data_IF_527072786703
#
_entry.id   IF_527072786703
#
_cell.length_a   1.000
_cell.length_b   1.000
_cell.length_c   1.000
_cell.angle_alpha   90.00
_cell.angle_beta   90.00
_cell.angle_gamma   90.00
#
_symmetry.space_group_name_H-M   'P 1'
#
loop_
_entity.id
_entity.type
_entity.pdbx_description
1 polymer ?
#
# COMPACT_ATOMS: atom_id res chain seq x y z
N UNK A 1 19.53 13.75 -9.37
CA UNK A 1 20.25 14.58 -10.43
C UNK A 1 21.53 13.39 -10.89
N UNK A 2 22.19 12.69 -9.69
CA UNK A 2 23.01 11.98 -9.50
C UNK A 2 22.77 10.70 -10.27
N UNK A 3 21.93 10.21 -9.79
CA UNK A 3 20.85 8.95 -11.20
C UNK A 3 20.78 8.86 -12.10
N UNK A 4 20.50 10.33 -13.19
CA UNK A 4 20.86 10.51 -14.18
C UNK A 4 22.30 10.17 -15.07
N UNK A 5 22.92 10.37 -13.92
CA UNK A 5 24.65 10.10 -14.15
C UNK A 5 25.38 8.81 -14.41
N UNK A 6 24.54 7.92 -13.53
CA UNK A 6 25.39 6.43 -13.11
C UNK A 6 23.48 5.20 -12.34
N UNK A 7 23.03 4.66 -12.85
CA UNK A 7 21.86 3.94 -11.86
C UNK A 7 22.61 3.64 -10.63
N UNK A 8 23.80 3.53 -11.13
CA UNK A 8 24.31 2.58 -9.16
C UNK A 8 24.15 3.69 -8.55
N UNK A 9 24.27 4.76 -8.53
CA UNK A 9 24.52 5.47 -7.01
C UNK A 9 22.56 5.49 -6.54
N UNK A 10 21.44 5.36 -7.77
CA UNK A 10 20.14 5.19 -7.33
C UNK A 10 20.47 3.55 -6.45
N UNK A 11 21.15 2.57 -6.93
CA UNK A 11 20.67 1.38 -6.78
C UNK A 11 21.41 1.20 -5.54
N UNK A 12 22.72 1.71 -4.95
CA UNK A 12 23.34 1.69 -3.77
C UNK A 12 22.70 2.83 -2.73
N UNK A 13 22.05 3.43 -2.86
CA UNK A 13 20.91 4.29 -2.00
C UNK A 13 20.07 3.64 -1.66
N UNK A 14 19.44 2.89 -2.85
CA UNK A 14 18.14 2.52 -2.29
C UNK A 14 18.13 1.13 -1.44
N UNK A 15 19.93 0.53 -1.88
CA UNK A 15 20.52 -0.82 -0.99
C UNK A 15 20.26 -0.94 0.12
N UNK A 16 21.27 0.65 0.49
CA UNK A 16 21.65 0.72 1.92
C UNK A 16 20.01 0.74 2.47
N UNK A 17 19.35 2.11 2.72
CA UNK A 17 17.98 2.13 2.72
C UNK A 17 17.28 0.93 3.10
N UNK A 18 17.05 0.10 2.09
CA UNK A 18 16.50 -1.37 2.49
C UNK A 18 17.11 -2.34 3.53
N UNK A 19 18.29 -2.42 3.23
CA UNK A 19 19.36 -3.56 4.13
C UNK A 19 19.02 -2.59 5.88
N UNK A 20 19.08 -1.36 6.14
CA UNK A 20 18.66 -0.79 7.26
C UNK A 20 16.78 -0.68 7.75
N UNK A 21 16.26 -0.54 6.85
CA UNK A 21 14.83 -1.39 7.07
C UNK A 21 14.82 -2.79 7.69
N UNK A 22 15.33 -3.66 6.70
CA UNK A 22 15.22 -5.10 7.18
C UNK A 22 15.51 -5.21 8.90
N UNK A 23 16.68 -4.60 8.73
CA UNK A 23 17.78 -5.19 9.86
C UNK A 23 16.82 -4.45 11.19
N UNK A 24 16.80 -3.23 10.98
CA UNK A 24 14.99 -2.69 12.40
C UNK A 24 14.12 -3.72 12.45
N UNK A 25 13.66 -4.15 11.42
CA UNK A 25 12.43 -5.33 11.74
C UNK A 25 13.37 -6.44 12.15
N UNK A 26 14.24 -6.82 11.82
CA UNK A 26 14.47 -8.28 12.50
C UNK A 26 15.26 -8.11 14.14
N UNK A 27 15.80 -6.95 14.58
CA UNK A 27 15.86 -6.33 15.57
C UNK A 27 14.50 -6.20 16.80
N UNK A 28 13.21 -6.44 15.86
CA UNK A 28 12.56 -6.16 16.70
C UNK A 28 11.92 -5.04 17.08
N UNK A 29 12.70 -3.91 16.81
CA UNK A 29 12.49 -2.68 17.34
C UNK A 29 11.53 -1.78 16.54
N UNK A 30 11.12 -1.93 15.47
CA UNK A 30 10.44 -1.06 14.86
C UNK A 30 8.92 -2.24 13.77
N UNK A 31 8.05 -1.74 13.92
CA UNK A 31 6.74 -2.42 13.02
C UNK A 31 6.99 -2.26 11.84
N UNK A 32 6.46 -3.34 10.99
CA UNK A 32 6.74 -2.84 9.56
C UNK A 32 5.86 -1.52 8.83
N UNK A 33 4.83 -1.55 9.32
CA UNK A 33 3.90 -0.44 9.16
C UNK A 33 5.08 1.23 9.46
N UNK A 34 6.06 0.73 10.35
CA UNK A 34 7.13 2.63 10.99
C UNK A 34 7.89 2.35 9.85
N UNK A 35 8.49 1.28 8.88
CA UNK A 35 8.88 1.17 8.37
C UNK A 35 8.54 1.69 7.20
N UNK A 36 7.37 1.27 6.25
CA UNK A 36 6.60 1.62 5.57
C UNK A 36 6.32 3.36 5.25
N UNK A 37 6.17 3.71 6.65
CA UNK A 37 5.54 5.06 7.07
C UNK A 37 6.75 6.25 6.59
N UNK A 38 8.04 5.76 7.01
CA UNK A 38 9.42 6.63 6.92
C UNK A 38 9.91 6.15 6.11
N UNK A 39 9.33 5.09 5.16
CA UNK A 39 9.87 4.87 3.53
C UNK A 39 8.93 6.04 2.40
N UNK A 40 7.93 5.96 3.16
CA UNK A 40 7.02 6.88 2.13
C UNK A 40 7.42 8.65 2.23
N UNK A 41 7.61 8.75 3.58
CA UNK A 41 7.57 9.91 4.10
C UNK A 41 8.87 10.43 3.49
N UNK A 42 10.09 9.82 3.27
CA UNK A 42 11.09 10.00 2.47
C UNK A 42 10.88 9.97 1.11
N UNK A 43 9.90 9.44 0.37
CA UNK A 43 9.60 9.11 -1.17
C UNK A 43 8.94 11.17 -1.19
N UNK A 44 8.08 11.30 -0.70
CA UNK A 44 7.21 12.47 -0.50
C UNK A 44 8.12 14.03 0.00
N UNK A 45 9.01 13.29 1.02
CA UNK A 45 9.85 14.91 1.15
C UNK A 45 10.82 15.08 0.21
N UNK A 46 11.22 14.19 -0.60
CA UNK A 46 12.18 14.51 -1.79
C UNK A 46 11.12 15.08 -3.19
N UNK A 47 10.42 14.17 -3.59
CA UNK A 47 9.44 15.18 -4.02
C UNK A 47 8.77 16.24 -3.83
N UNK A 48 8.33 16.51 -3.17
CA UNK A 48 7.96 17.74 -2.72
C UNK A 48 9.02 18.95 -2.66
N UNK A 49 9.89 18.47 -2.00
CA UNK A 49 11.74 19.49 -2.21
C UNK A 49 11.49 19.49 -3.45
N UNK A 50 11.88 18.95 -4.34
CA UNK A 50 11.83 18.86 -6.28
C UNK A 50 10.66 20.54 -6.39
N UNK A 51 9.18 19.99 -5.97
CA UNK A 51 7.95 20.56 -6.88
C UNK A 51 8.51 21.84 -5.96
N UNK A 52 8.93 22.47 -4.69
CA UNK A 52 8.81 23.23 -3.89
C UNK A 52 9.69 24.10 -4.92
N UNK A 53 11.16 23.61 -5.17
CA UNK A 53 12.56 24.14 -5.70
C UNK A 53 11.95 24.67 -6.89
N UNK A 54 11.05 23.60 -7.81
CA UNK A 54 10.67 24.70 -9.22
C UNK A 54 9.81 25.27 -8.72
N UNK A 55 9.15 25.19 -8.34
CA UNK A 55 8.24 26.65 -7.58
C UNK A 55 8.70 27.76 -7.43
N UNK A 56 9.90 28.26 -6.80
CA UNK A 56 10.85 28.97 -5.66
C UNK A 56 11.51 29.68 -7.01
N UNK A 57 12.54 28.24 -7.75
CA UNK A 57 13.30 29.24 -9.04
C UNK A 57 13.01 28.42 -10.08
N UNK A 58 11.54 29.32 -10.55
CA UNK A 58 10.98 28.97 -11.64
C UNK A 58 11.60 29.66 -13.06
N UNK A 59 12.59 29.99 -13.14
CA UNK A 59 13.38 30.94 -13.85
C UNK A 59 14.30 30.15 -14.90
N UNK A 60 15.04 29.19 -14.61
CA UNK A 60 16.00 28.61 -15.53
C UNK A 60 15.84 27.56 -16.41
N UNK A 61 14.54 27.57 -16.95
CA UNK A 61 14.95 26.82 -18.60
C UNK A 61 14.52 25.54 -18.43
N UNK A 62 13.92 25.10 -17.94
CA UNK A 62 13.40 23.36 -17.39
C UNK A 62 12.19 23.39 -17.96
N UNK A 63 11.21 23.84 -17.93
CA UNK A 63 10.05 24.07 -18.57
C UNK A 63 9.62 23.91 -20.17
N UNK A 64 10.67 23.95 -20.88
CA UNK A 64 10.82 23.82 -22.20
C UNK A 64 10.07 22.59 -22.71
N UNK A 65 9.80 21.53 -21.53
CA UNK A 65 9.34 20.16 -21.78
C UNK A 65 8.37 19.59 -21.16
N UNK A 66 7.79 20.43 -20.85
CA UNK A 66 6.36 20.31 -20.10
C UNK A 66 5.29 19.50 -21.21
N UNK A 67 5.05 20.25 -22.07
CA UNK A 67 4.01 19.55 -23.30
C UNK A 67 4.08 18.55 -23.78
N UNK A 68 5.23 17.85 -23.84
CA UNK A 68 5.59 16.27 -24.80
C UNK A 68 5.59 15.46 -23.08
N UNK A 69 6.33 16.24 -22.10
CA UNK A 69 6.07 14.99 -21.11
C UNK A 69 5.05 14.62 -20.15
N UNK A 70 4.02 15.57 -20.91
CA UNK A 70 2.32 15.36 -19.94
C UNK A 70 1.95 14.54 -21.55
N UNK A 71 2.43 14.76 -22.53
CA UNK A 71 1.70 13.64 -23.66
C UNK A 71 1.84 11.89 -23.55
N UNK A 72 3.53 11.87 -23.16
CA UNK A 72 4.60 10.16 -23.13
C UNK A 72 4.09 9.83 -22.07
N UNK A 73 3.45 10.75 -21.11
CA UNK A 73 3.35 10.06 -19.83
C UNK A 73 1.40 9.20 -20.30
N UNK A 74 0.37 9.64 -21.10
CA UNK A 74 -0.51 9.43 -21.02
C UNK A 74 -0.43 8.17 -22.06
N UNK A 75 0.90 7.92 -22.49
CA UNK A 75 0.78 6.81 -23.62
C UNK A 75 1.24 5.49 -22.47
N UNK A 76 2.31 5.66 -21.09
CA UNK A 76 2.59 4.40 -20.27
C UNK A 76 2.08 5.15 -19.07
N UNK A 77 1.45 5.16 -18.24
CA UNK A 77 0.98 6.16 -16.92
C UNK A 77 1.21 5.00 -15.95
N UNK A 78 3.08 4.40 -16.41
CA UNK A 78 3.65 3.98 -15.36
C UNK A 78 3.47 5.00 -13.98
N UNK A 79 3.81 3.90 -12.67
CA UNK A 79 3.44 4.47 -11.38
C UNK A 79 4.28 3.92 -10.27
N UNK A 80 4.83 4.49 -9.47
CA UNK A 80 5.25 3.93 -7.91
C UNK A 80 4.60 5.04 -6.96
N UNK A 81 3.48 4.41 -5.84
CA UNK A 81 3.22 5.61 -5.05
C UNK A 81 3.37 4.69 -3.60
N UNK A 82 2.92 5.82 -2.61
CA UNK A 82 2.38 5.78 -1.23
C UNK A 82 1.11 6.22 -0.78
N UNK A 83 1.13 5.31 -0.19
CA UNK A 83 -0.53 6.05 0.51
C UNK A 83 -0.98 5.62 1.52
N UNK A 84 -1.83 6.14 2.44
CA UNK A 84 -2.04 6.33 3.79
C UNK A 84 -3.65 6.10 3.57
N UNK A 85 -4.28 5.27 4.46
CA UNK A 85 -5.71 4.95 4.40
C UNK A 85 -5.82 4.48 5.66
N UNK A 86 -7.41 4.27 5.58
CA UNK A 86 -8.25 2.94 6.63
C UNK A 86 -8.82 1.67 6.22
N UNK A 87 -8.98 0.83 6.79
CA UNK A 87 -9.23 -0.83 6.23
C UNK A 87 -9.94 -0.51 7.37
N UNK A 88 -11.15 -1.55 6.65
CA UNK A 88 -12.00 -1.82 7.68
C UNK A 88 -12.67 -3.51 6.75
N UNK A 89 -12.94 -4.36 7.78
CA UNK A 89 -13.43 -6.08 7.87
C UNK A 89 -14.79 -5.93 8.13
N UNK A 90 -15.64 -5.50 7.21
CA UNK A 90 -17.00 -5.81 7.73
C UNK A 90 -17.61 -7.24 8.40
N UNK A 91 -18.38 -7.62 8.79
CA UNK A 91 -18.86 -8.50 9.45
C UNK A 91 -18.42 -8.76 11.29
N UNK A 92 -19.19 -9.67 12.08
CA UNK A 92 -19.14 -10.41 12.90
C UNK A 92 -18.56 -12.08 12.93
N UNK A 93 -18.21 -12.53 13.50
CA UNK A 93 -16.80 -13.28 13.48
C UNK A 93 -17.33 -14.62 14.46
N UNK A 94 -17.81 -15.61 14.65
CA UNK A 94 -17.78 -16.38 15.72
C UNK A 94 -17.14 -17.96 15.80
N UNK A 95 -15.53 -17.08 16.16
CA UNK A 95 -14.58 -18.44 15.94
C UNK A 95 -14.75 -19.47 17.01
N UNK A 96 -14.74 -18.85 17.74
CA UNK A 96 -15.45 -20.27 19.14
C UNK A 96 -17.25 -20.03 19.58
N UNK A 97 -17.84 -21.30 20.20
CA UNK A 97 -19.03 -21.21 20.67
C UNK A 97 -18.90 -20.12 22.02
N UNK A 98 -19.55 -19.40 21.99
CA UNK A 98 -20.00 -18.16 22.74
C UNK A 98 -18.90 -16.81 22.36
N UNK A 99 -17.81 -16.99 21.27
CA UNK A 99 -17.21 -15.52 21.32
C UNK A 99 -17.46 -14.73 20.24
N UNK A 100 -17.87 -13.69 20.10
CA UNK A 100 -18.10 -13.08 18.91
C UNK A 100 -16.94 -12.11 18.55
N UNK A 101 -16.49 -11.85 17.85
CA UNK A 101 -14.91 -11.40 17.01
C UNK A 101 -15.76 -9.92 16.02
N UNK A 102 -15.60 -9.13 16.47
CA UNK A 102 -15.66 -7.84 15.17
C UNK A 102 -14.16 -7.01 15.02
N UNK A 103 -14.22 -7.16 13.74
CA UNK A 103 -13.17 -6.05 13.35
C UNK A 103 -13.28 -4.55 13.11
N UNK A 104 -12.88 -3.67 14.01
CA UNK A 104 -12.79 -2.37 13.54
C UNK A 104 -11.64 -1.59 12.81
N UNK A 105 -12.96 -1.00 11.76
CA UNK A 105 -11.53 0.13 11.07
C UNK A 105 -10.47 0.61 11.75
N UNK A 106 -9.38 0.61 11.10
CA UNK A 106 -8.16 1.11 11.82
C UNK A 106 -7.41 1.45 10.13
N UNK A 107 -5.93 2.40 10.80
CA UNK A 107 -5.56 3.16 9.79
C UNK A 107 -4.24 2.08 8.78
N UNK A 108 -4.61 2.32 7.78
CA UNK A 108 -3.32 1.41 7.06
C UNK A 108 -2.27 2.23 5.94
N UNK A 109 -1.16 1.23 5.50
CA UNK A 109 -0.33 2.49 5.05
C UNK A 109 -0.59 1.06 3.60
N UNK A 110 0.16 1.70 2.34
CA UNK A 110 0.27 1.11 1.62
C UNK A 110 1.28 1.34 0.56
N UNK A 111 2.34 0.65 -0.17
CA UNK A 111 3.10 1.11 -1.55
C UNK A 111 2.33 0.70 -2.55
N UNK A 112 1.86 1.39 -3.55
CA UNK A 112 1.20 0.50 -4.80
C UNK A 112 2.49 1.16 -5.84
N UNK A 113 2.62 0.15 -6.91
CA UNK A 113 2.99 0.76 -8.39
C UNK A 113 2.67 -0.52 -9.08
N UNK A 114 2.91 0.07 -10.58
CA UNK A 114 2.48 -0.51 -11.88
C UNK A 114 3.21 -0.13 -12.63
N UNK A 115 3.67 -0.91 -13.87
CA UNK A 115 4.53 -0.68 -15.41
C UNK A 115 3.41 -0.80 -15.63
N UNK A 116 2.88 0.01 -16.82
CA UNK A 116 2.56 0.01 -17.99
C UNK A 116 3.02 -0.04 -19.40
N UNK A 117 2.50 -1.12 -20.26
CA UNK A 117 3.05 -1.50 -21.42
C UNK A 117 2.54 -0.95 -22.70
N UNK A 118 1.21 -0.17 -22.05
CA UNK A 118 0.22 0.57 -23.05
C UNK A 118 -0.65 1.82 -22.12
N UNK A 119 -1.06 2.94 -23.18
CA UNK A 119 -2.04 3.40 -21.96
C UNK A 119 -3.04 2.82 -21.25
N UNK A 120 -3.35 1.69 -21.41
CA UNK A 120 -5.20 1.38 -20.62
C UNK A 120 -4.27 0.43 -20.07
N UNK A 121 -3.58 -0.45 -20.31
CA UNK A 121 -2.83 -1.84 -19.73
C UNK A 121 -1.26 -2.03 -19.06
N UNK A 122 -1.57 -2.34 -17.61
CA UNK A 122 -0.34 -2.58 -17.11
C UNK A 122 -0.42 -3.87 -16.39
N UNK A 123 0.55 -3.87 -15.35
CA UNK A 123 0.69 -4.91 -14.60
C UNK A 123 1.91 -4.20 -13.39
N UNK A 124 1.38 -4.55 -12.04
CA UNK A 124 1.79 -4.02 -11.17
C UNK A 124 1.54 -5.10 -9.75
N UNK A 125 1.50 -4.56 -8.93
CA UNK A 125 1.62 -4.97 -6.92
C UNK A 125 0.79 -3.89 -6.18
N UNK A 126 0.45 -3.98 -4.93
CA UNK A 126 0.34 -2.88 -3.89
C UNK A 126 0.83 -4.22 -2.39
N UNK A 127 1.54 -3.63 -1.72
CA UNK A 127 1.82 -4.02 -0.57
C UNK A 127 1.28 -3.62 0.82
N UNK A 128 0.89 -3.84 1.64
CA UNK A 128 -0.08 -3.19 2.44
C UNK A 128 -0.25 -3.45 3.81
N UNK A 129 0.07 -2.25 4.94
CA UNK A 129 -0.17 -2.91 6.73
C UNK A 129 -1.17 -2.54 6.99
N UNK A 130 -1.97 -2.61 8.16
CA UNK A 130 -2.90 -2.32 8.63
C UNK A 130 -3.19 -2.63 10.54
N UNK A 131 -3.48 -2.11 11.08
CA UNK A 131 -3.66 -2.39 12.14
C UNK A 131 -5.55 -2.00 12.52
N UNK A 132 -5.82 -3.51 13.06
CA UNK A 132 -7.40 -3.38 13.07
C UNK A 132 -7.73 -3.72 14.51
N UNK A 133 -8.45 -2.52 15.24
CA UNK A 133 -9.32 -3.01 16.52
C UNK A 133 -9.73 -3.90 16.62
N UNK A 134 -9.77 -4.99 17.16
CA UNK A 134 -10.74 -6.22 17.90
C UNK A 134 -11.31 -6.05 19.01
N UNK A 135 -12.52 -6.41 18.98
CA UNK A 135 -13.51 -5.87 19.72
C UNK A 135 -14.25 -8.01 20.23
N UNK A 136 -14.27 -8.32 21.19
CA UNK A 136 -14.70 -9.49 21.83
C UNK A 136 -16.09 -9.43 22.41
N UNK A 137 -17.18 -9.73 22.06
CA UNK A 137 -18.69 -9.75 22.85
C UNK A 137 -19.05 -8.40 22.95
N UNK A 138 -18.48 -7.41 22.13
CA UNK A 138 -18.87 -6.33 22.49
C UNK A 138 -17.94 -5.09 23.57
N UNK A 139 -16.78 -5.84 23.87
CA UNK A 139 -16.08 -5.26 24.82
C UNK A 139 -14.43 -4.92 23.86
N UNK A 140 -14.20 -3.88 23.73
CA UNK A 140 -13.08 -3.40 23.03
C UNK A 140 -11.12 -4.24 23.52
N UNK A 141 -10.70 -4.93 22.60
CA UNK A 141 -8.94 -4.95 23.24
C UNK A 141 -8.19 -4.04 23.17
N UNK A 142 -7.61 -4.36 24.53
CA UNK A 142 -6.13 -3.57 24.33
C UNK A 142 -5.25 -3.57 22.68
N UNK A 143 -5.23 -5.18 22.62
CA UNK A 143 -4.09 -5.28 21.61
C UNK A 143 -4.76 -5.10 20.07
N UNK A 144 -4.10 -4.51 18.75
CA UNK A 144 -4.99 -4.87 18.08
C UNK A 144 -4.41 -5.85 17.05
N UNK A 145 -4.91 -6.35 16.03
CA UNK A 145 -4.70 -7.57 14.69
C UNK A 145 -3.74 -6.33 13.83
N UNK A 146 -2.34 -7.15 13.34
CA UNK A 146 -1.78 -6.53 12.47
C UNK A 146 -2.28 -7.51 11.11
N UNK A 147 -2.54 -6.44 9.90
CA UNK A 147 -2.75 -7.34 9.10
C UNK A 147 -1.79 -6.83 8.05
N UNK A 148 -0.81 -7.32 7.20
CA UNK A 148 0.10 -7.51 5.96
C UNK A 148 -0.22 -8.20 5.20
N UNK A 149 -0.05 -7.36 3.78
CA UNK A 149 -0.95 -8.14 2.47
C UNK A 149 0.17 -7.80 1.42
N UNK A 150 0.25 -8.60 0.10
CA UNK A 150 1.05 -8.28 -0.65
C UNK A 150 0.18 -8.90 -1.97
N UNK A 151 0.10 -8.44 -3.08
CA UNK A 151 -0.80 -8.39 -4.10
C UNK A 151 -0.08 -8.17 -5.36
N UNK A 152 -0.29 -8.83 -6.52
CA UNK A 152 0.24 -8.81 -8.11
C UNK A 152 -0.95 -8.61 -8.51
N UNK A 153 -1.18 -8.24 -10.12
CA UNK A 153 -2.18 -8.01 -11.03
C UNK A 153 -1.95 -7.14 -11.97
N UNK A 154 -3.11 -7.33 -12.99
CA UNK A 154 -3.26 -6.30 -13.84
C UNK A 154 -3.72 -4.99 -13.39
N UNK A 155 -3.61 -3.53 -13.81
CA UNK A 155 -3.88 -2.48 -13.56
C UNK A 155 -4.43 -2.39 -14.96
N UNK A 156 -5.67 -1.45 -15.08
CA UNK A 156 -6.11 -0.97 -15.88
C UNK A 156 -6.66 0.61 -15.75
N UNK A 157 -6.06 1.62 -16.52
CA UNK A 157 -6.00 3.04 -16.63
C UNK A 157 -6.92 3.68 -17.89
N UNK A 158 -7.43 4.50 -17.63
CA UNK A 158 -8.14 5.50 -18.54
C UNK A 158 -8.26 6.65 -18.57
N UNK A 159 -7.10 7.89 -19.16
CA UNK A 159 -6.79 9.39 -18.93
C UNK A 159 -8.27 10.15 -19.25
N UNK A 160 -9.23 10.28 -18.85
CA UNK A 160 -10.44 11.10 -18.75
C UNK A 160 -9.83 12.51 -19.16
N UNK A 161 -9.21 13.12 -18.81
CA UNK A 161 -8.72 14.29 -18.84
C UNK A 161 -7.39 14.92 -18.72
N UNK A 162 -6.90 15.79 -19.52
CA UNK A 162 -5.14 16.24 -18.96
C UNK A 162 -4.70 16.15 -18.08
N UNK A 163 -5.50 16.16 -16.70
CA UNK A 163 -4.88 15.90 -15.10
C UNK A 163 -5.22 14.55 -14.98
N UNK A 164 -6.32 13.79 -14.87
CA UNK A 164 -7.27 13.01 -14.44
C UNK A 164 -6.97 11.91 -15.26
N UNK A 165 -6.47 10.63 -14.61
CA UNK A 165 -6.89 9.67 -14.94
C UNK A 165 -7.84 8.79 -14.02
N UNK A 166 -8.46 7.56 -14.45
CA UNK A 166 -9.24 6.68 -13.64
C UNK A 166 -8.46 5.68 -14.00
N UNK A 167 -8.55 4.46 -13.01
CA UNK A 167 -8.01 3.06 -12.96
C UNK A 167 -8.92 2.16 -12.27
N UNK A 168 -8.99 0.68 -12.66
CA UNK A 168 -9.16 -0.25 -11.81
C UNK A 168 -7.89 -1.36 -11.83
N UNK A 169 -8.03 -1.98 -11.12
CA UNK A 169 -7.23 -3.08 -10.65
C UNK A 169 -7.58 -4.83 -10.54
N UNK A 170 -7.20 -5.36 -10.82
CA UNK A 170 -7.60 -7.12 -10.08
C UNK A 170 -6.59 -7.39 -9.93
N UNK A 171 -6.32 -8.03 -8.51
CA UNK A 171 -4.87 -8.60 -7.86
C UNK A 171 -5.15 -9.51 -7.11
N UNK A 172 -4.26 -10.89 -6.95
CA UNK A 172 -4.34 -11.58 -6.81
C UNK A 172 -3.30 -11.62 -5.57
N UNK A 173 -2.96 -12.35 -4.06
CA UNK A 173 -2.04 -12.33 -3.38
C UNK A 173 -2.38 -12.83 -2.06
N UNK A 174 -1.36 -12.62 -1.13
CA UNK A 174 -1.38 -13.23 0.52
C UNK A 174 -1.72 -12.08 1.02
N UNK A 175 -2.67 -12.44 2.52
CA UNK A 175 -2.95 -11.41 3.56
C UNK A 175 -2.31 -12.50 4.56
N UNK A 176 -1.76 -12.15 5.59
CA UNK A 176 -0.81 -12.63 6.65
C UNK A 176 -1.24 -11.92 8.32
N UNK A 177 -1.90 -12.21 8.92
CA UNK A 177 -2.38 -11.83 10.33
C UNK A 177 -1.27 -12.12 10.61
N UNK A 178 -0.65 -11.40 11.84
CA UNK A 178 -0.16 -11.74 13.11
C UNK A 178 -0.97 -11.95 14.55
N UNK A 179 -0.60 -12.88 15.25
CA UNK A 179 -1.47 -13.56 16.43
C UNK A 179 -1.11 -12.09 17.21
N UNK A 180 -2.68 -12.37 17.85
CA UNK A 180 -3.16 -10.97 18.52
C UNK A 180 -3.48 -11.76 20.21
N UNK A 181 -2.92 -11.42 21.14
CA UNK A 181 -3.80 -11.83 22.47
C UNK A 181 -4.98 -10.93 23.01
N UNK A 182 -5.86 -11.83 23.06
CA UNK A 182 -7.49 -10.89 23.53
C UNK A 182 -7.47 -11.76 24.94
N UNK A 183 -8.35 -11.33 25.99
CA UNK A 183 -8.37 -11.35 27.28
C UNK A 183 -9.06 -12.69 27.43
N UNK A 184 -9.54 -13.26 26.37
CA UNK A 184 -10.05 -14.73 26.54
C UNK A 184 -9.68 -15.40 25.82
N UNK A 185 -8.61 -15.08 24.37
CA UNK A 185 -7.57 -16.68 24.48
C UNK A 185 -6.73 -15.68 22.99
N UNK A 186 -5.36 -16.19 23.29
CA UNK A 186 -4.89 -15.87 22.04
C UNK A 186 -5.33 -15.74 20.65
N UNK A 187 -5.58 -15.74 19.73
CA UNK A 187 -6.10 -15.70 17.96
C UNK A 187 -4.65 -16.06 17.64
N UNK A 188 -4.42 -16.91 17.09
CA UNK A 188 -2.91 -17.43 16.32
C UNK A 188 -3.29 -16.59 14.99
N UNK A 189 -1.16 -16.59 14.61
CA UNK A 189 -1.28 -15.49 13.41
C UNK A 189 -1.23 -16.55 12.16
N UNK A 190 -2.19 -16.43 11.05
CA UNK A 190 -2.16 -17.06 9.96
C UNK A 190 -1.78 -16.13 8.62
N UNK A 191 -1.42 -16.97 7.65
CA UNK A 191 -1.36 -16.64 5.96
C UNK A 191 -2.82 -17.52 5.29
N UNK A 192 -3.26 -16.43 4.41
CA UNK A 192 -4.01 -16.71 3.72
C UNK A 192 -3.81 -16.46 1.96
N UNK A 193 -4.11 -17.34 0.87
CA UNK A 193 -4.50 -16.68 -0.54
C UNK A 193 -5.69 -15.83 -0.37
N UNK A 194 -5.73 -14.70 -1.39
CA UNK A 194 -6.82 -13.29 -1.42
C UNK A 194 -7.06 -13.16 -2.69
N UNK A 195 -7.94 -12.38 -3.11
CA UNK A 195 -8.40 -11.34 -4.58
C UNK A 195 -8.69 -10.35 -3.62
N UNK A 196 -8.02 -9.09 -4.56
CA UNK A 196 -8.33 -7.39 -4.32
C UNK A 196 -8.78 -7.15 -5.44
N UNK A 197 -9.27 -6.13 -5.75
CA UNK A 197 -10.37 -5.20 -6.98
C UNK A 197 -9.69 -4.00 -6.27
N UNK A 198 -9.98 -3.02 -6.85
CA UNK A 198 -9.93 -1.77 -6.81
C UNK A 198 -9.96 -0.36 -7.80
N UNK A 199 -10.78 0.70 -6.85
CA UNK A 199 -10.87 1.61 -8.40
C UNK A 199 -9.68 2.87 -7.74
N UNK A 200 -9.61 3.53 -8.61
CA UNK A 200 -8.46 4.89 -8.36
C UNK A 200 -9.10 5.86 -9.14
N UNK A 201 -8.77 7.31 -8.65
CA UNK A 201 -8.44 8.39 -9.75
C UNK A 201 -7.27 9.15 -9.31
N UNK A 202 -6.46 9.78 -10.17
CA UNK A 202 -5.13 10.13 -9.89
C UNK A 202 -4.97 11.39 -10.40
N UNK A 203 -4.93 12.45 -9.66
CA UNK A 203 -4.50 13.83 -10.29
C UNK A 203 -3.37 14.04 -10.54
N UNK A 204 -3.10 14.49 -11.75
CA UNK A 204 -1.34 14.65 -12.18
C UNK A 204 -1.16 16.40 -11.52
N UNK A 205 -0.53 16.61 -10.45
CA UNK A 205 0.32 18.07 -9.70
C UNK A 205 0.95 18.32 -10.91
N UNK A 206 1.94 17.18 -11.11
CA UNK A 206 3.24 18.27 -12.28
C UNK A 206 3.57 16.66 -12.59
N UNK A 207 4.79 16.83 -13.86
CA UNK A 207 5.31 15.66 -14.23
C UNK A 207 5.55 14.20 -13.53
N UNK A 208 5.93 14.45 -12.30
CA UNK A 208 6.27 13.04 -11.48
C UNK A 208 5.36 13.31 -10.80
N UNK A 209 5.01 14.06 -10.19
CA UNK A 209 3.79 14.12 -8.76
C UNK A 209 2.38 14.06 -9.52
N UNK A 210 1.96 12.89 -9.09
CA UNK A 210 0.43 12.84 -8.91
C UNK A 210 -0.20 12.32 -7.27
N UNK A 211 -1.36 13.25 -7.12
CA UNK A 211 -2.49 12.50 -5.67
C UNK A 211 -3.30 11.66 -6.62
N UNK A 212 -2.80 10.03 -5.91
CA UNK A 212 -4.27 8.85 -5.96
C UNK A 212 -5.10 8.96 -4.97
N UNK A 213 -6.58 8.73 -4.87
CA UNK A 213 -7.50 8.45 -4.78
C UNK A 213 -7.66 7.20 -5.04
N UNK A 214 -7.81 6.23 -4.17
CA UNK A 214 -8.43 4.58 -4.27
C UNK A 214 -9.09 3.94 -3.39
N UNK A 215 -10.25 3.35 -3.71
CA UNK A 215 -10.99 2.26 -2.92
C UNK A 215 -10.79 0.87 -3.51
N UNK A 216 -10.19 0.55 -2.52
CA UNK A 216 -10.17 -1.17 -2.97
C UNK A 216 -10.36 -2.06 -1.99
N UNK A 217 -10.98 -3.38 -2.51
CA UNK A 217 -11.85 -4.21 -2.05
C UNK A 217 -11.28 -5.47 -1.84
N UNK A 218 -10.71 -6.28 -0.80
CA UNK A 218 -9.84 -7.60 -1.02
C UNK A 218 -10.99 -8.45 -0.18
N UNK A 219 -11.06 -9.74 -0.52
CA UNK A 219 -11.56 -10.76 -0.42
C UNK A 219 -10.80 -11.77 0.80
N UNK A 220 -10.71 -11.56 2.08
CA UNK A 220 -10.47 -12.29 3.13
C UNK A 220 -10.06 -13.38 2.46
N UNK A 221 -8.93 -14.15 3.16
CA UNK A 221 -9.82 -15.53 3.09
C UNK A 221 -9.97 -15.93 4.65
N UNK A 222 -11.03 -17.13 4.32
CA UNK A 222 -12.21 -17.18 4.91
C UNK A 222 -11.71 -17.41 6.84
N UNK A 223 -12.23 -16.38 7.53
CA UNK A 223 -11.84 -16.32 8.85
C UNK A 223 -12.01 -17.39 10.28
N UNK A 224 -12.90 -18.28 9.34
CA UNK A 224 -12.81 -20.10 10.22
C UNK A 224 -11.25 -20.62 9.85
N UNK A 225 -10.53 -20.30 8.53
CA UNK A 225 -9.10 -20.90 8.50
C UNK A 225 -8.25 -20.36 9.49
N UNK A 226 -8.34 -18.72 9.46
CA UNK A 226 -7.28 -17.69 10.37
C UNK A 226 -7.42 -18.27 12.00
N UNK A 227 -8.47 -18.17 12.70
CA UNK A 227 -9.04 -18.37 13.87
C UNK A 227 -8.64 -19.90 14.34
N UNK A 228 -8.35 -20.89 13.45
CA UNK A 228 -8.07 -22.40 13.90
C UNK A 228 -9.08 -23.21 14.01
N UNK A 229 -9.80 -23.53 13.46
CA UNK A 229 -10.41 -25.11 13.46
C UNK A 229 -9.26 -25.56 14.34
N UNK A 230 -9.84 -26.58 15.81
CA UNK A 230 -9.85 -27.77 16.55
C UNK A 230 -8.96 -28.53 15.46
N UNK A 231 -8.01 -29.26 15.13
CA UNK A 231 -8.13 -30.59 14.71
C UNK A 231 -8.90 -31.35 16.10
N UNK A 232 -10.02 -31.94 16.07
CA UNK A 232 -10.22 -32.75 16.24
C UNK A 232 -9.66 -34.42 16.52
N UNK A 233 -8.71 -34.65 17.31
CA UNK A 233 -8.21 -35.92 17.29
C UNK A 233 -9.23 -36.54 18.42
#
# INVERSE_FOLDING_TARGET
EYGHRSPWYSIGGYTVATVTGVTRQLNNRHWMSDIMVGAGIGILATELGYFLADLIFKDKGLLVSETYSVYDRYRRPSFLGFGLGLTTVPGTYDPYPGMRVQLLAGPSVQIQGAWFASPYWGFGGRMSCANLRVKVNGVAQNDDLECASVYAGPYFSYPFSMRWLVGAKLLAGCEIYKSCDTDIRRLEGRSGFSFGTGLSTTYLASQNLGVRFSADYDVPPPLRVLLGSESTA
#
